data_IF_415043695764
#
_entry.id   IF_415043695764
#
_cell.length_a   1.000
_cell.length_b   1.000
_cell.length_c   1.000
_cell.angle_alpha   90.00
_cell.angle_beta   90.00
_cell.angle_gamma   90.00
#
_symmetry.space_group_name_H-M   'P 1'
#
loop_
_entity.id
_entity.type
_entity.pdbx_description
1 polymer ?
#
# COMPACT_ATOMS: atom_id res chain seq x y z
N UNK A 1 -18.20 -2.97 -0.75
CA UNK A 1 -18.10 -1.94 -1.99
C UNK A 1 -18.14 -2.89 -3.02
N UNK A 2 -19.67 -2.90 -3.99
CA UNK A 2 -20.03 -3.27 -4.84
C UNK A 2 -19.71 -3.37 -6.22
N UNK A 3 -18.25 -2.62 -5.97
CA UNK A 3 -17.75 -2.20 -8.18
C UNK A 3 -16.62 -3.44 -7.37
N UNK A 4 -16.54 -4.49 -8.79
CA UNK A 4 -15.39 -5.47 -8.94
C UNK A 4 -13.87 -5.04 -8.65
N UNK A 5 -13.84 -3.53 -9.29
CA UNK A 5 -12.53 -3.21 -8.95
C UNK A 5 -12.13 -3.01 -7.95
N UNK A 6 -12.01 -3.16 -7.09
CA UNK A 6 -11.98 -2.44 -5.33
C UNK A 6 -11.80 -4.38 -4.46
N UNK A 7 -12.29 -5.36 -5.56
CA UNK A 7 -12.13 -6.45 -5.53
C UNK A 7 -10.20 -7.28 -5.60
N UNK A 8 -9.78 -6.66 -6.27
CA UNK A 8 -8.57 -7.22 -6.96
C UNK A 8 -7.43 -6.02 -7.00
N UNK A 9 -7.37 -5.74 -6.25
CA UNK A 9 -6.35 -3.94 -5.12
C UNK A 9 -5.05 -4.99 -6.10
N UNK A 10 -4.66 -6.22 -6.31
CA UNK A 10 -3.35 -6.06 -6.38
C UNK A 10 -2.74 -5.89 -8.26
N UNK A 11 -3.81 -6.65 -8.73
CA UNK A 11 -4.00 -6.23 -10.29
C UNK A 11 -4.20 -4.60 -10.77
N UNK A 12 -4.96 -4.23 -9.72
CA UNK A 12 -5.24 -2.64 -9.74
C UNK A 12 -3.64 -2.06 -9.76
N UNK A 13 -3.24 -1.79 -8.72
CA UNK A 13 -1.70 -1.33 -8.40
C UNK A 13 -0.42 -1.52 -9.16
N UNK A 14 -0.62 -2.88 -9.84
CA UNK A 14 0.38 -3.41 -10.68
C UNK A 14 0.19 -2.73 -12.17
N UNK A 15 -1.46 -2.91 -12.86
CA UNK A 15 -1.54 -1.79 -13.55
C UNK A 15 -1.10 -0.47 -13.84
N UNK A 16 -1.18 0.67 -12.40
CA UNK A 16 -1.31 1.63 -12.30
C UNK A 16 0.97 2.26 -11.81
N UNK A 17 1.26 1.10 -11.57
CA UNK A 17 2.61 1.19 -11.71
C UNK A 17 3.56 1.63 -12.87
N UNK A 18 2.49 1.03 -13.78
CA UNK A 18 3.38 1.10 -15.18
C UNK A 18 3.15 2.10 -15.66
N UNK A 19 2.09 3.21 -15.50
CA UNK A 19 1.94 4.01 -15.78
C UNK A 19 2.73 5.43 -15.23
N UNK A 20 3.58 6.01 -16.27
CA UNK A 20 4.43 7.13 -15.65
C UNK A 20 4.06 8.45 -16.10
N UNK A 21 3.05 8.80 -14.51
CA UNK A 21 2.56 10.35 -13.98
C UNK A 21 3.71 11.04 -13.85
N UNK A 22 3.38 12.36 -14.19
CA UNK A 22 4.66 13.49 -13.56
C UNK A 22 4.30 13.52 -11.47
N UNK A 23 5.41 12.94 -11.23
CA UNK A 23 5.60 12.68 -9.55
C UNK A 23 5.06 13.97 -8.97
N UNK A 24 5.15 15.31 -9.11
CA UNK A 24 5.22 16.53 -8.61
C UNK A 24 3.90 16.59 -8.07
N UNK A 25 2.73 16.65 -9.46
CA UNK A 25 1.38 16.85 -9.12
C UNK A 25 0.64 15.98 -8.51
N UNK A 26 1.41 14.60 -8.29
CA UNK A 26 0.22 13.73 -7.73
C UNK A 26 1.01 13.35 -6.41
N UNK A 27 1.82 14.46 -5.72
CA UNK A 27 1.86 14.37 -4.55
C UNK A 27 1.65 15.62 -4.20
N UNK A 28 0.94 16.70 -4.64
CA UNK A 28 -0.16 17.51 -4.67
C UNK A 28 -1.61 16.84 -4.38
N UNK A 29 -1.64 16.43 -5.66
CA UNK A 29 -2.92 15.86 -5.65
C UNK A 29 -3.25 14.60 -3.86
N UNK A 30 -2.26 14.09 -3.81
CA UNK A 30 -2.20 13.25 -2.57
C UNK A 30 -2.18 13.68 -1.37
N UNK A 31 -2.05 15.02 -0.98
CA UNK A 31 -1.67 15.03 -0.28
C UNK A 31 -2.77 16.29 0.31
N UNK A 32 -3.45 16.87 -0.80
CA UNK A 32 -4.92 17.57 -0.62
C UNK A 32 -6.04 16.62 -0.42
N UNK A 33 -6.12 14.92 -0.58
CA UNK A 33 -6.61 13.83 -0.80
C UNK A 33 -6.82 13.46 0.51
N UNK A 34 -6.13 13.55 1.05
CA UNK A 34 -5.00 13.25 2.96
C UNK A 34 -6.10 14.25 3.65
N UNK A 35 -5.65 15.95 3.39
CA UNK A 35 -6.20 16.57 3.56
C UNK A 35 -7.82 16.47 4.10
N UNK A 36 -8.42 16.26 2.93
CA UNK A 36 -10.03 15.92 2.86
C UNK A 36 -10.36 14.96 3.66
N UNK A 37 -9.44 13.73 3.53
CA UNK A 37 -10.54 12.65 4.07
C UNK A 37 -9.75 12.78 5.74
N UNK A 38 -8.77 13.28 5.91
CA UNK A 38 -8.41 13.59 7.47
C UNK A 38 -9.79 14.99 8.17
N UNK A 39 -10.25 15.77 6.99
CA UNK A 39 -11.45 16.57 7.63
C UNK A 39 -12.73 15.66 7.86
N UNK A 40 -13.00 14.88 6.49
CA UNK A 40 -14.07 13.99 7.05
C UNK A 40 -14.12 12.99 7.74
N UNK A 41 -12.87 12.50 8.67
CA UNK A 41 -12.64 11.76 10.01
C UNK A 41 -12.91 12.80 11.22
N UNK A 42 -12.29 13.96 10.88
CA UNK A 42 -12.83 14.78 12.16
C UNK A 42 -14.00 15.05 12.45
N UNK A 43 -14.81 15.43 11.37
CA UNK A 43 -16.45 15.63 11.16
C UNK A 43 -17.00 14.67 12.21
N UNK A 44 -16.46 12.97 11.88
CA UNK A 44 -17.12 12.16 11.75
C UNK A 44 -16.91 11.61 13.35
N UNK A 45 -15.74 11.97 14.00
CA UNK A 45 -15.48 12.07 15.62
C UNK A 45 -16.09 13.30 15.92
N UNK A 46 -16.16 14.47 15.68
CA UNK A 46 -17.02 15.50 16.65
C UNK A 46 -18.55 14.95 16.24
N UNK A 47 -19.16 14.73 14.64
CA UNK A 47 -20.25 14.01 15.05
C UNK A 47 -21.24 12.58 15.71
N UNK A 48 -20.23 12.28 16.45
CA UNK A 48 -20.25 11.07 17.47
C UNK A 48 -20.61 11.76 19.08
N UNK A 49 -19.34 12.77 19.40
CA UNK A 49 -19.99 13.59 20.20
C UNK A 49 -21.30 14.28 20.32
N UNK A 50 -20.95 14.67 19.30
CA UNK A 50 -22.62 15.67 19.45
C UNK A 50 -23.82 14.89 19.45
N UNK A 51 -23.80 13.45 18.41
CA UNK A 51 -24.80 12.36 18.96
C UNK A 51 -24.75 12.48 20.36
N UNK A 52 -24.05 11.94 21.22
CA UNK A 52 -24.20 11.33 22.50
C UNK A 52 -24.52 12.65 23.15
N UNK A 53 -23.82 14.02 23.06
CA UNK A 53 -24.46 14.88 23.76
C UNK A 53 -25.90 15.25 23.53
N UNK A 54 -26.54 15.19 22.15
CA UNK A 54 -28.37 15.19 21.60
C UNK A 54 -28.82 14.35 22.58
N UNK A 55 -28.15 12.98 22.82
CA UNK A 55 -29.25 12.01 23.98
C UNK A 55 -29.00 12.29 25.34
N UNK A 56 -28.05 13.19 25.56
CA UNK A 56 -28.14 13.80 26.92
C UNK A 56 -29.07 15.00 27.05
N UNK A 57 -29.47 15.43 26.02
CA UNK A 57 -30.30 16.51 26.09
C UNK A 57 -31.95 16.27 26.25
N UNK A 58 -31.96 15.01 25.43
CA UNK A 58 -33.42 14.54 25.17
C UNK A 58 -33.82 13.61 26.09
N UNK A 59 -32.72 12.64 26.95
CA UNK A 59 -33.35 12.16 28.38
C UNK A 59 -33.41 13.65 29.51
N UNK A 60 -32.62 14.87 29.84
CA UNK A 60 -32.90 15.85 30.56
C UNK A 60 -34.29 16.76 29.93
N UNK A 61 -34.71 16.57 28.58
CA UNK A 61 -36.27 16.82 28.49
C UNK A 61 -37.17 15.95 28.94
N UNK A 62 -36.70 14.69 28.47
CA UNK A 62 -37.99 13.57 29.35
C UNK A 62 -38.09 13.68 30.95
N UNK A 63 -37.26 14.18 31.73
CA UNK A 63 -36.81 13.81 32.86
C UNK A 63 -37.81 14.97 33.45
N UNK A 64 -37.44 16.54 32.35
CA UNK A 64 -37.88 17.64 33.09
C UNK A 64 -39.40 18.02 32.83
N UNK A 65 -39.78 17.52 31.90
CA UNK A 65 -41.64 17.19 31.34
C UNK A 65 -42.44 16.32 32.17
N UNK A 66 -41.35 15.98 32.85
CA UNK A 66 -42.10 14.90 33.86
C UNK A 66 -42.36 15.34 35.46
N UNK A 67 -41.28 15.54 36.19
CA UNK A 67 -41.03 17.13 36.63
C UNK A 67 -42.00 18.06 37.06
N UNK A 68 -41.92 18.79 35.63
CA UNK A 68 -43.22 19.85 35.47
C UNK A 68 -44.53 18.78 35.43
N UNK A 69 -44.95 17.43 35.06
CA UNK A 69 -46.37 17.23 35.00
C UNK A 69 -46.61 17.22 36.58
N UNK A 70 -45.67 16.93 37.59
CA UNK A 70 -46.04 16.87 38.79
C UNK A 70 -46.07 18.23 39.27
N UNK A 71 -45.57 19.62 38.97
CA UNK A 71 -45.31 21.07 39.28
C UNK A 71 -46.34 21.99 38.61
N UNK A 72 -47.32 22.37 39.42
CA UNK A 72 -48.17 23.31 39.14
C UNK A 72 -48.29 24.77 38.63
N UNK A 73 -46.76 25.08 38.17
CA UNK A 73 -46.31 26.59 38.23
C UNK A 73 -46.88 26.97 37.16
N UNK A 74 -47.20 28.52 36.78
CA UNK A 74 -47.64 29.20 35.77
C UNK A 74 -46.56 29.50 34.36
N UNK A 75 -44.92 29.46 35.00
CA UNK A 75 -43.66 29.39 34.25
C UNK A 75 -43.14 28.14 33.61
N UNK A 76 -43.90 27.15 33.91
CA UNK A 76 -43.88 25.46 33.34
C UNK A 76 -43.74 25.67 31.86
N UNK A 77 -44.34 26.01 30.86
CA UNK A 77 -44.75 26.64 29.34
C UNK A 77 -43.42 27.03 28.51
N UNK A 78 -43.19 28.00 28.84
CA UNK A 78 -41.69 29.31 28.77
C UNK A 78 -40.82 28.18 28.64
N UNK A 79 -40.79 27.12 29.69
CA UNK A 79 -39.17 26.71 30.20
C UNK A 79 -39.06 25.75 29.16
N UNK A 80 -39.96 24.71 28.91
CA UNK A 80 -40.19 23.62 28.52
C UNK A 80 -40.02 24.08 26.42
N UNK A 81 -40.89 25.05 26.37
CA UNK A 81 -40.79 25.66 25.14
C UNK A 81 -39.27 26.08 24.43
N UNK A 82 -38.50 26.56 25.37
CA UNK A 82 -36.83 27.49 25.19
C UNK A 82 -36.04 25.89 25.09
N UNK A 83 -36.60 24.59 25.93
CA UNK A 83 -35.72 23.54 25.74
C UNK A 83 -35.97 23.05 24.69
N UNK A 84 -37.15 22.79 24.39
CA UNK A 84 -37.43 22.27 23.00
C UNK A 84 -36.75 23.17 21.66
N UNK A 85 -36.49 24.40 21.62
CA UNK A 85 -35.90 25.10 20.47
C UNK A 85 -34.39 24.72 20.39
N UNK A 86 -33.87 24.47 21.73
CA UNK A 86 -32.59 23.73 22.34
C UNK A 86 -32.52 22.46 21.57
N UNK A 87 -33.12 21.68 21.57
CA UNK A 87 -33.19 20.18 21.33
C UNK A 87 -33.27 20.38 19.34
N UNK A 88 -34.15 21.43 18.82
CA UNK A 88 -34.12 21.30 17.43
C UNK A 88 -33.05 21.97 16.90
N UNK A 89 -32.05 22.87 17.75
CA UNK A 89 -30.66 23.09 17.05
C UNK A 89 -29.73 22.60 17.37
N UNK A 90 -29.62 21.64 18.63
CA UNK A 90 -29.10 20.63 18.48
C UNK A 90 -28.81 19.53 17.27
N UNK A 91 -30.30 19.28 16.72
CA UNK A 91 -30.69 18.48 16.11
C UNK A 91 -30.41 19.26 14.61
N UNK A 92 -30.71 19.83 14.19
CA UNK A 92 -29.82 20.86 12.99
C UNK A 92 -28.42 20.68 13.21
N UNK A 93 -27.79 20.83 13.48
CA UNK A 93 -26.00 20.75 14.67
C UNK A 93 -25.42 19.30 13.45
N UNK A 94 -26.60 18.38 14.22
CA UNK A 94 -25.64 17.12 13.96
C UNK A 94 -26.49 16.49 12.63
N UNK A 95 -27.84 17.47 12.04
CA UNK A 95 -28.23 16.66 10.43
C UNK A 95 -26.66 17.85 9.83
N UNK A 96 -26.34 18.70 9.90
CA UNK A 96 -25.29 19.43 9.43
C UNK A 96 -23.91 18.33 9.46
N UNK A 97 -23.37 18.12 10.43
CA UNK A 97 -22.22 17.25 10.59
C UNK A 97 -22.46 16.00 9.97
N UNK A 98 -23.41 15.24 9.96
CA UNK A 98 -24.16 14.26 8.85
C UNK A 98 -23.53 14.32 7.47
N UNK A 99 -23.71 15.24 7.02
CA UNK A 99 -23.74 15.84 5.45
C UNK A 99 -22.40 16.09 5.57
N UNK A 100 -21.66 16.54 6.44
CA UNK A 100 -20.08 16.96 6.35
C UNK A 100 -19.13 15.46 6.63
N UNK A 101 -19.95 14.77 7.49
CA UNK A 101 -18.75 13.67 7.56
C UNK A 101 -19.05 12.05 7.01
N UNK A 102 -18.16 11.74 6.80
CA UNK A 102 -18.22 10.31 6.39
C UNK A 102 -19.75 9.53 5.84
N UNK A 103 -20.27 10.04 7.07
CA UNK A 103 -21.94 9.26 7.14
C UNK A 103 -22.24 9.55 5.90
N UNK A 104 -22.19 10.90 4.94
CA UNK A 104 -22.96 10.65 3.53
C UNK A 104 -22.07 10.32 2.45
N UNK A 105 -20.97 10.27 2.65
CA UNK A 105 -19.91 9.51 1.80
C UNK A 105 -20.29 8.01 1.42
N UNK A 106 -20.51 7.65 0.23
CA UNK A 106 -20.35 5.96 -0.53
C UNK A 106 -18.83 5.08 -0.30
N UNK A 107 -19.27 3.85 0.04
CA UNK A 107 -17.54 3.14 0.15
C UNK A 107 -16.71 3.81 -0.71
N UNK A 108 -17.61 3.53 -2.02
CA UNK A 108 -17.03 3.35 -2.99
C UNK A 108 -15.78 5.05 -3.37
N UNK A 109 -16.40 6.21 -2.93
CA UNK A 109 -16.25 7.61 -3.28
C UNK A 109 -15.05 7.45 -1.88
N UNK A 110 -14.74 6.52 -0.88
CA UNK A 110 -14.23 6.72 0.25
C UNK A 110 -12.35 5.88 -0.09
N UNK A 111 -13.24 4.50 -0.83
CA UNK A 111 -12.16 3.70 -1.66
C UNK A 111 -11.52 4.21 -2.60
N UNK A 112 -11.39 4.66 -3.34
CA UNK A 112 -10.80 5.31 -4.10
C UNK A 112 -10.01 6.87 -3.63
N UNK A 113 -10.39 7.72 -2.94
CA UNK A 113 -9.35 8.63 -2.17
C UNK A 113 -8.00 7.57 -1.88
N UNK A 114 -8.68 6.66 -0.68
CA UNK A 114 -7.36 5.43 -0.31
C UNK A 114 -6.35 4.98 -1.02
N UNK A 115 -6.89 4.26 -2.26
CA UNK A 115 -6.21 3.56 -3.42
C UNK A 115 -5.40 4.83 -4.24
N UNK A 116 -6.25 6.18 -4.18
CA UNK A 116 -5.07 7.57 -4.74
C UNK A 116 -3.97 7.48 -3.53
N UNK A 117 -4.09 7.35 -1.78
CA UNK A 117 -2.59 7.87 -1.33
C UNK A 117 -1.98 6.58 -1.44
N UNK A 118 -2.06 5.31 -1.15
CA UNK A 118 -1.42 4.18 -1.26
C UNK A 118 -0.77 4.14 -2.51
N UNK A 119 -1.32 4.37 -4.27
CA UNK A 119 -0.32 4.28 -4.96
C UNK A 119 0.31 5.16 -5.08
N UNK A 120 0.20 7.17 -4.29
CA UNK A 120 0.98 7.71 -4.30
C UNK A 120 2.48 7.23 -3.37
N UNK A 121 1.63 6.73 -2.21
CA UNK A 121 2.90 6.01 -1.06
C UNK A 121 3.74 5.11 -1.46
N UNK A 122 3.50 4.11 -2.26
CA UNK A 122 4.06 3.31 -3.09
C UNK A 122 4.98 3.77 -4.43
N UNK A 123 4.63 4.82 -4.76
CA UNK A 123 5.30 5.43 -6.12
C UNK A 123 6.51 6.18 -5.43
N UNK A 124 6.36 6.63 -3.99
CA UNK A 124 7.46 7.56 -3.34
C UNK A 124 8.10 6.63 -3.05
N UNK A 125 8.26 5.09 -2.00
CA UNK A 125 8.93 4.17 -2.07
C UNK A 125 9.42 3.64 -2.74
N UNK A 126 9.17 3.99 -4.14
CA UNK A 126 9.76 2.98 -5.32
C UNK A 126 10.84 4.24 -5.73
N UNK A 127 10.34 5.56 -5.50
CA UNK A 127 11.43 6.44 -6.22
C UNK A 127 12.76 6.98 -5.12
N UNK A 128 12.08 6.96 -3.36
CA UNK A 128 13.29 6.44 -2.28
C UNK A 128 14.06 5.43 -2.44
N UNK A 129 13.32 4.35 -2.87
CA UNK A 129 14.60 2.77 -2.36
C UNK A 129 14.23 2.42 -3.57
N UNK A 130 13.74 2.71 -4.75
CA UNK A 130 14.29 1.85 -6.40
C UNK A 130 15.29 2.17 -6.75
N UNK A 131 16.35 3.20 -6.41
CA UNK A 131 17.96 3.42 -7.23
C UNK A 131 18.50 2.31 -6.76
N UNK A 132 18.35 1.34 -6.83
CA UNK A 132 19.73 -0.06 -7.13
C UNK A 132 19.98 -0.15 -8.45
N UNK A 133 18.64 -0.42 -9.44
CA UNK A 133 18.88 -0.99 -10.44
C UNK A 133 17.76 -0.61 -11.43
N UNK A 134 17.18 0.52 -12.14
CA UNK A 134 16.69 0.81 -13.14
C UNK A 134 17.62 2.04 -13.82
N UNK A 135 18.80 1.74 -13.64
CA UNK A 135 19.53 2.45 -14.99
C UNK A 135 19.50 0.97 -15.77
N UNK A 136 18.68 1.52 -16.76
CA UNK A 136 18.48 0.99 -18.04
C UNK A 136 20.13 0.90 -18.93
N UNK A 137 20.69 0.12 -19.17
CA UNK A 137 22.08 -0.11 -19.80
C UNK A 137 21.86 1.06 -20.52
N UNK A 138 22.75 2.09 -20.46
CA UNK A 138 23.21 3.46 -21.73
C UNK A 138 23.46 2.72 -22.74
N UNK A 139 22.80 2.79 -23.80
CA UNK A 139 23.48 2.90 -24.99
C UNK A 139 24.86 3.10 -25.91
N UNK A 140 25.87 2.37 -24.95
CA UNK A 140 27.09 2.73 -24.93
C UNK A 140 28.34 2.08 -24.53
N UNK A 141 27.95 0.90 -24.06
CA UNK A 141 29.34 -0.17 -23.39
C UNK A 141 28.34 -1.82 -23.30
N UNK A 142 27.99 -2.70 -24.25
CA UNK A 142 27.78 -3.66 -24.64
C UNK A 142 27.77 -4.70 -25.63
N UNK A 143 29.14 -4.02 -26.00
CA UNK A 143 30.20 -5.19 -26.73
C UNK A 143 30.03 -6.50 -26.52
N UNK A 144 29.73 -6.97 -27.48
CA UNK A 144 29.39 -8.72 -27.27
C UNK A 144 28.60 -9.28 -26.01
N UNK A 145 27.41 -9.56 -26.67
CA UNK A 145 26.56 -10.23 -26.51
C UNK A 145 25.38 -10.52 -27.71
N UNK A 146 26.72 -11.45 -28.32
CA UNK A 146 25.91 -12.22 -29.37
C UNK A 146 25.46 -13.23 -28.80
N UNK A 147 23.85 -13.67 -28.82
CA UNK A 147 23.51 -14.26 -28.18
C UNK A 147 22.91 -15.72 -29.49
N UNK A 148 23.87 -16.47 -29.05
CA UNK A 148 23.84 -18.11 -30.14
C UNK A 148 22.56 -18.16 -29.73
N UNK A 149 21.89 -18.64 -31.08
CA UNK A 149 20.80 -19.40 -31.47
C UNK A 149 20.55 -20.57 -30.98
N UNK A 150 19.72 -21.36 -30.72
CA UNK A 150 19.97 -22.95 -29.96
C UNK A 150 20.84 -24.17 -30.51
N UNK A 151 21.43 -23.45 -31.94
CA UNK A 151 22.54 -24.61 -32.34
C UNK A 151 23.56 -24.05 -31.87
N UNK A 152 24.03 -22.85 -31.83
CA UNK A 152 24.87 -22.51 -31.67
C UNK A 152 25.57 -22.34 -29.74
N UNK A 153 24.12 -22.60 -29.15
CA UNK A 153 24.50 -22.70 -27.98
C UNK A 153 24.98 -24.07 -27.54
N UNK A 154 24.29 -25.45 -28.44
CA UNK A 154 24.66 -26.88 -28.43
C UNK A 154 25.91 -26.95 -28.84
N UNK A 155 26.56 -26.05 -29.59
CA UNK A 155 27.95 -26.13 -30.32
C UNK A 155 28.75 -25.77 -29.18
N UNK A 156 28.53 -24.57 -28.71
CA UNK A 156 29.38 -23.96 -27.47
C UNK A 156 29.66 -24.95 -26.34
N UNK A 157 28.26 -25.27 -25.68
CA UNK A 157 28.65 -26.05 -24.88
C UNK A 157 29.56 -27.53 -25.65
N UNK A 158 29.35 -28.24 -26.54
CA UNK A 158 30.10 -29.13 -27.24
C UNK A 158 31.44 -28.77 -27.27
N UNK A 159 32.08 -27.51 -27.46
CA UNK A 159 33.17 -27.10 -27.29
C UNK A 159 34.03 -26.91 -26.11
N UNK A 160 32.87 -26.49 -25.23
CA UNK A 160 33.56 -26.46 -23.57
C UNK A 160 33.90 -27.80 -23.07
N UNK A 161 32.70 -28.85 -23.61
CA UNK A 161 33.07 -30.57 -22.71
C UNK A 161 34.25 -31.19 -23.23
N UNK A 162 34.89 -30.43 -25.03
CA UNK A 162 35.84 -30.93 -25.83
C UNK A 162 37.36 -30.39 -24.96
N UNK A 163 37.02 -29.02 -24.51
CA UNK A 163 38.20 -28.51 -24.01
C UNK A 163 38.64 -28.58 -22.66
N UNK A 164 37.51 -29.15 -21.80
CA UNK A 164 37.49 -29.94 -20.38
C UNK A 164 38.23 -31.08 -20.88
N UNK A 165 37.94 -31.94 -21.90
CA UNK A 165 38.21 -33.34 -21.86
C UNK A 165 39.56 -33.28 -22.27
N UNK A 166 40.13 -32.43 -23.50
CA UNK A 166 41.46 -32.26 -23.45
C UNK A 166 42.39 -31.77 -22.68
N UNK A 167 41.88 -31.09 -21.68
CA UNK A 167 42.82 -30.73 -20.45
C UNK A 167 42.84 -32.07 -19.37
N UNK A 168 41.65 -33.29 -19.47
CA UNK A 168 42.10 -34.00 -18.62
C UNK A 168 42.28 -35.05 -19.24
N UNK A 169 42.09 -35.41 -20.51
CA UNK A 169 43.36 -36.46 -21.05
C UNK A 169 44.62 -35.74 -21.82
N UNK A 170 44.78 -34.62 -22.13
CA UNK A 170 46.10 -34.28 -22.39
C UNK A 170 47.43 -33.35 -21.44
N UNK A 171 47.02 -34.17 -20.04
CA UNK A 171 48.31 -34.62 -19.32
C UNK A 171 49.31 -33.48 -18.75
N UNK A 172 48.11 -32.33 -17.63
CA UNK A 172 48.89 -32.34 -16.41
C UNK A 172 48.64 -32.86 -15.18
N UNK A 173 47.81 -33.80 -15.69
CA UNK A 173 47.73 -34.61 -14.28
C UNK A 173 48.10 -36.24 -14.41
N UNK A 174 48.40 -36.33 -15.71
CA UNK A 174 49.58 -37.73 -15.53
C UNK A 174 51.13 -37.70 -14.70
N UNK A 175 51.28 -36.57 -15.07
CA UNK A 175 52.79 -36.33 -14.42
C UNK A 175 52.62 -36.45 -12.72
N UNK A 176 51.42 -35.81 -11.90
CA UNK A 176 51.89 -36.41 -10.67
C UNK A 176 51.20 -37.72 -10.31
N UNK A 177 50.65 -38.43 -11.04
CA UNK A 177 50.26 -39.60 -10.65
C UNK A 177 51.39 -40.74 -10.67
N UNK A 178 52.74 -40.32 -11.95
CA UNK A 178 53.70 -40.97 -11.87
C UNK A 178 54.32 -40.72 -10.91
N UNK A 179 54.70 -39.60 -10.47
CA UNK A 179 56.02 -39.25 -9.55
C UNK A 179 55.23 -40.18 -8.34
N UNK A 180 53.95 -40.36 -8.05
CA UNK A 180 53.47 -40.61 -6.64
C UNK A 180 53.39 -42.48 -6.31
N UNK A 181 53.51 -43.27 -7.91
CA UNK A 181 53.82 -44.35 -7.74
C UNK A 181 55.03 -44.45 -7.54
N UNK A 182 56.06 -43.92 -7.90
CA UNK A 182 57.64 -44.05 -7.27
C UNK A 182 58.16 -44.06 -5.43
N UNK A 183 57.26 -43.80 -5.23
CA UNK A 183 57.21 -43.33 -3.69
C UNK A 183 56.50 -44.53 -2.46
N UNK A 184 55.67 -45.70 -3.32
CA UNK A 184 55.19 -46.17 -2.70
C UNK A 184 55.50 -48.14 -3.08
N UNK A 185 56.62 -48.01 -4.20
CA UNK A 185 57.17 -49.67 -4.42
C UNK A 185 58.06 -50.27 -3.66
N UNK A 186 58.56 -50.50 -2.92
CA UNK A 186 60.11 -50.83 -2.66
C UNK A 186 61.19 -51.85 -3.54
N UNK A 187 61.58 -51.41 -4.18
CA UNK A 187 62.98 -52.27 -5.08
C UNK A 187 63.61 -53.40 -3.81
N UNK A 188 63.25 -54.84 -4.07
CA UNK A 188 64.00 -55.67 -3.46
C UNK A 188 65.34 -55.79 -3.36
N UNK A 189 65.80 -56.19 -2.86
CA UNK A 189 67.50 -56.56 -2.12
C UNK A 189 67.97 -57.88 -3.23
N UNK A 190 69.09 -56.90 -4.14
CA UNK A 190 70.64 -58.15 -4.65
C UNK A 190 71.96 -57.67 -3.84
#
# INVERSE_FOLDING_TARGET
>A
CKDPQWHNLDLFFEKHSRQLTPQKQLKEEAESVMEQLMTLVQYTAELYHQLHTLDKYEEGYQHKRIEEFNSRAAQRGDSLAILRAEIKGQRKQVKNLKKKSLWSRSLEEVMEKLVDIVLFLNKEIHTVFGNADDDKPSIGSLSIQQRLGPAGLSMHYANIIIQIDTIWSGGSIQFYSSQLKGYIIPKPAA
#
